data_IF_980685709976
#
_entry.id   IF_980685709976
#
_cell.length_a   1.000
_cell.length_b   1.000
_cell.length_c   1.000
_cell.angle_alpha   90.00
_cell.angle_beta   90.00
_cell.angle_gamma   90.00
#
_symmetry.space_group_name_H-M   'P 1'
#
loop_
_entity.id
_entity.type
_entity.pdbx_description
1 polymer ?
#
# COMPACT_ATOMS: atom_id res chain seq x y z
N UNK A 1 69.45 6.63 26.91
CA UNK A 1 68.42 5.44 27.18
C UNK A 1 67.84 6.37 28.55
N UNK A 2 66.22 5.84 28.47
CA UNK A 2 65.83 4.46 28.54
C UNK A 2 64.17 4.83 27.71
N UNK A 3 64.07 4.00 27.15
CA UNK A 3 62.48 3.34 26.18
C UNK A 3 61.54 3.34 27.53
N UNK A 4 60.07 3.53 27.82
CA UNK A 4 58.96 2.71 27.88
C UNK A 4 57.83 2.75 26.77
N UNK A 5 57.24 1.77 26.70
CA UNK A 5 56.01 1.74 25.46
C UNK A 5 54.78 1.24 26.31
N UNK A 6 53.91 1.58 25.55
CA UNK A 6 52.32 0.88 26.04
C UNK A 6 51.80 1.53 26.82
N UNK A 7 49.93 1.65 26.39
CA UNK A 7 49.28 1.56 25.35
C UNK A 7 47.70 1.74 25.65
N UNK A 8 46.73 2.30 25.70
CA UNK A 8 45.56 1.42 25.33
C UNK A 8 44.57 2.64 24.42
N UNK A 9 44.05 2.07 23.03
CA UNK A 9 42.67 2.19 22.87
C UNK A 9 41.20 2.98 23.40
N UNK A 10 40.86 3.80 23.09
CA UNK A 10 39.41 3.96 22.64
C UNK A 10 38.83 4.69 21.28
N UNK A 11 37.84 4.38 20.97
CA UNK A 11 37.66 4.57 19.08
C UNK A 11 35.89 5.33 19.35
N UNK A 12 36.03 5.23 17.92
CA UNK A 12 33.92 5.92 17.69
C UNK A 12 33.68 7.11 17.62
N UNK A 13 33.54 7.03 16.22
CA UNK A 13 32.56 8.54 15.37
C UNK A 13 31.36 8.58 16.22
N UNK A 14 31.48 10.06 16.01
CA UNK A 14 29.77 10.85 16.06
C UNK A 14 29.50 11.29 14.69
N UNK A 15 29.15 10.35 13.81
CA UNK A 15 28.18 10.94 12.96
C UNK A 15 27.17 11.20 13.14
N UNK A 16 26.02 12.46 13.82
CA UNK A 16 24.93 12.86 13.85
C UNK A 16 23.78 12.70 12.76
N UNK A 17 23.51 11.49 12.30
CA UNK A 17 22.58 10.98 11.41
C UNK A 17 21.86 12.37 12.09
N UNK A 18 21.33 12.50 10.68
CA UNK A 18 20.04 13.76 10.27
C UNK A 18 19.07 12.46 10.79
N UNK A 19 18.68 12.70 11.98
CA UNK A 19 16.74 12.56 12.61
C UNK A 19 16.35 12.68 11.51
N UNK A 20 15.75 11.70 10.54
CA UNK A 20 14.82 12.60 9.36
C UNK A 20 13.65 12.62 10.35
N UNK A 21 13.02 13.31 10.38
CA UNK A 21 11.55 13.77 10.81
C UNK A 21 10.59 12.99 9.84
N UNK A 22 10.32 11.29 10.30
CA UNK A 22 9.76 11.25 9.58
C UNK A 22 7.94 11.56 9.53
N UNK A 23 7.56 12.56 9.60
CA UNK A 23 6.34 13.31 9.80
C UNK A 23 4.96 12.53 9.21
N UNK A 24 3.91 11.61 9.74
CA UNK A 24 3.27 11.39 9.47
C UNK A 24 2.45 12.00 7.91
N UNK A 25 2.59 12.08 7.38
CA UNK A 25 2.70 12.69 5.77
C UNK A 25 0.93 12.29 5.49
N UNK A 26 1.13 10.59 5.57
CA UNK A 26 -0.53 10.15 5.45
C UNK A 26 -1.35 10.86 5.88
N UNK A 27 -1.23 11.47 6.97
CA UNK A 27 -2.84 11.95 7.51
C UNK A 27 -2.99 13.42 7.04
N UNK A 28 -2.16 13.99 6.07
CA UNK A 28 -2.46 14.77 4.83
C UNK A 28 -3.19 14.49 3.98
N UNK A 29 -3.11 13.33 3.46
CA UNK A 29 -3.92 12.72 2.41
C UNK A 29 -4.92 12.16 2.25
N UNK A 30 -5.62 13.21 1.92
CA UNK A 30 -7.10 12.42 1.72
C UNK A 30 -7.43 11.24 1.28
N UNK A 31 -6.41 10.65 0.76
CA UNK A 31 -6.99 9.44 -0.02
C UNK A 31 -7.02 8.17 1.73
N UNK A 32 -5.64 8.46 2.19
CA UNK A 32 -5.33 7.68 3.44
C UNK A 32 -6.24 7.93 4.38
N UNK A 33 -6.95 9.52 4.79
CA UNK A 33 -7.42 9.28 5.58
C UNK A 33 -9.03 9.72 5.89
N UNK A 34 -9.89 9.32 4.20
CA UNK A 34 -10.91 9.46 3.79
C UNK A 34 -11.74 7.78 3.89
N UNK A 35 -12.55 7.30 5.01
CA UNK A 35 -13.20 6.18 4.59
C UNK A 35 -14.07 6.11 3.42
N UNK A 36 -13.70 5.30 2.67
CA UNK A 36 -14.41 4.93 1.57
C UNK A 36 -14.00 4.22 0.16
N UNK A 37 -14.05 4.03 -0.99
CA UNK A 37 -13.92 3.80 -2.06
C UNK A 37 -13.20 4.88 -2.88
N UNK A 38 -11.95 4.69 -3.40
CA UNK A 38 -11.45 5.93 -4.27
C UNK A 38 -10.62 5.39 -5.34
N UNK A 39 -10.50 6.08 -6.54
CA UNK A 39 -10.09 5.65 -7.44
C UNK A 39 -8.93 6.81 -7.87
N UNK A 40 -7.87 6.53 -8.25
CA UNK A 40 -6.82 6.57 -8.99
C UNK A 40 -6.71 6.64 -10.53
N UNK A 41 -6.40 7.21 -11.37
CA UNK A 41 -6.49 7.16 -12.99
C UNK A 41 -5.75 8.04 -13.70
N UNK A 42 -5.27 7.70 -15.35
CA UNK A 42 -4.66 8.25 -15.58
C UNK A 42 -2.95 8.55 -14.60
N UNK A 43 -2.79 7.20 -14.25
CA UNK A 43 -1.43 7.43 -13.86
C UNK A 43 -0.56 8.21 -12.88
N UNK A 44 -2.37 8.52 -11.70
CA UNK A 44 -1.86 9.66 -10.95
C UNK A 44 -2.61 10.82 -10.74
N UNK A 45 -3.20 11.06 -12.14
CA UNK A 45 -3.42 12.56 -12.65
C UNK A 45 -5.47 12.89 -11.93
N UNK A 46 -5.45 11.65 -12.32
CA UNK A 46 -7.03 11.74 -11.82
C UNK A 46 -6.94 10.96 -10.35
N UNK A 47 -8.37 11.88 -9.44
CA UNK A 47 -8.47 11.14 -8.26
C UNK A 47 -9.82 11.33 -8.27
N UNK A 48 -10.63 10.73 -7.64
CA UNK A 48 -12.00 10.47 -7.43
C UNK A 48 -12.71 9.74 -5.60
N UNK A 49 -13.21 10.12 -4.89
CA UNK A 49 -14.24 9.36 -3.93
C UNK A 49 -15.04 8.82 -4.74
N UNK A 50 -15.36 7.35 -5.11
CA UNK A 50 -16.35 6.81 -5.39
C UNK A 50 -17.80 6.36 -4.63
N UNK A 51 -17.17 6.43 -3.59
CA UNK A 51 -18.03 6.35 -2.49
C UNK A 51 -17.83 6.42 -1.14
N UNK A 52 -18.56 6.64 -0.14
CA UNK A 52 -18.07 6.68 1.51
C UNK A 52 -18.73 5.72 1.99
N UNK A 53 -20.05 4.53 1.02
CA UNK A 53 -20.09 3.34 1.77
C UNK A 53 -19.43 1.95 1.22
N UNK A 54 -19.00 1.39 1.82
CA UNK A 54 -18.39 -0.14 1.22
C UNK A 54 -19.43 -1.23 1.32
N UNK A 55 -19.21 -1.86 0.31
CA UNK A 55 -19.93 -3.06 0.09
C UNK A 55 -19.29 -3.83 -1.38
N UNK A 56 -19.49 -5.15 -1.16
CA UNK A 56 -19.51 -5.69 -2.53
C UNK A 56 -19.98 -5.31 -3.65
N UNK A 57 -21.10 -4.87 -3.44
CA UNK A 57 -21.70 -4.66 -4.67
C UNK A 57 -21.46 -2.89 -5.23
N UNK A 58 -20.98 -2.37 -4.82
CA UNK A 58 -20.02 -1.11 -4.75
C UNK A 58 -18.97 -1.41 -5.40
N UNK A 59 -17.77 -2.24 -4.47
CA UNK A 59 -16.78 -2.30 -5.01
C UNK A 59 -16.62 -3.08 -6.73
N UNK A 60 -17.64 -4.71 -6.76
CA UNK A 60 -17.83 -4.88 -8.01
C UNK A 60 -18.76 -4.02 -9.05
N UNK A 61 -19.41 -2.99 -8.97
CA UNK A 61 -19.90 -2.16 -9.79
C UNK A 61 -18.99 -1.15 -9.92
N UNK A 62 -17.85 -0.47 -9.84
CA UNK A 62 -17.01 0.41 -9.43
C UNK A 62 -16.32 -0.32 -10.31
N UNK A 63 -15.15 -1.11 -9.79
CA UNK A 63 -14.23 -2.18 -10.84
C UNK A 63 -14.53 -2.68 -12.36
N UNK A 64 -15.61 -2.95 -12.36
CA UNK A 64 -16.29 -3.37 -13.88
C UNK A 64 -16.42 -2.61 -14.67
N UNK A 65 -16.52 -1.38 -14.12
CA UNK A 65 -17.17 0.18 -14.82
C UNK A 65 -15.61 0.59 -16.29
N UNK A 66 -14.32 -0.26 -15.26
CA UNK A 66 -13.15 0.64 -15.59
C UNK A 66 -12.52 -0.14 -16.87
N UNK A 67 -11.60 0.60 -17.91
CA UNK A 67 -11.45 -0.43 -19.12
C UNK A 67 -9.72 -0.80 -18.81
N UNK A 68 -9.94 -1.86 -18.05
CA UNK A 68 -8.36 -2.25 -17.23
C UNK A 68 -7.25 -2.83 -19.06
N UNK A 69 -8.08 -3.12 -19.83
CA UNK A 69 -7.11 -3.03 -21.25
C UNK A 69 -6.47 -1.95 -21.67
N UNK A 70 -7.16 -1.08 -21.79
CA UNK A 70 -6.47 0.46 -21.85
C UNK A 70 -6.03 1.33 -21.44
N UNK A 71 -6.52 1.44 -20.36
CA UNK A 71 -5.99 2.45 -19.07
C UNK A 71 -5.27 1.65 -17.84
N UNK A 72 -4.77 3.18 -17.22
CA UNK A 72 -4.07 2.26 -15.54
C UNK A 72 -5.01 2.46 -14.70
N UNK A 73 -5.40 2.24 -13.92
CA UNK A 73 -6.57 2.36 -12.32
C UNK A 73 -6.01 2.06 -11.25
N UNK A 74 -5.70 2.56 -10.01
CA UNK A 74 -6.16 1.96 -9.18
C UNK A 74 -7.18 2.28 -7.65
N UNK A 75 -7.61 0.99 -7.33
CA UNK A 75 -9.18 1.55 -6.62
C UNK A 75 -8.56 1.05 -5.70
N UNK A 76 -8.60 1.67 -4.27
CA UNK A 76 -8.21 2.07 -3.45
C UNK A 76 -9.81 1.30 -2.41
N UNK A 77 -9.73 0.95 -1.74
CA UNK A 77 -10.74 0.71 -0.36
C UNK A 77 -10.17 1.18 1.22
N UNK A 78 -10.56 2.04 1.54
CA UNK A 78 -9.98 2.65 3.03
C UNK A 78 -11.07 2.13 3.91
N UNK A 79 -10.98 1.47 5.02
CA UNK A 79 -12.10 0.88 6.00
C UNK A 79 -11.48 1.87 7.23
N UNK A 80 -10.67 2.31 7.53
CA UNK A 80 -10.31 2.98 8.79
C UNK A 80 -9.29 4.35 7.98
N UNK A 81 -9.06 5.41 8.84
CA UNK A 81 -7.83 6.42 8.07
C UNK A 81 -6.64 5.50 8.64
N UNK A 82 -5.73 5.50 7.25
CA UNK A 82 -4.69 4.68 7.28
C UNK A 82 -4.58 2.84 7.51
N UNK A 83 -5.71 2.36 7.05
CA UNK A 83 -5.50 1.22 6.44
C UNK A 83 -6.75 0.92 5.79
N UNK A 84 -5.77 0.36 4.31
CA UNK A 84 -6.49 0.48 2.94
C UNK A 84 -5.90 -0.87 2.77
N UNK A 85 -6.48 -1.05 1.58
CA UNK A 85 -6.24 -2.55 0.22
C UNK A 85 -6.26 -1.79 -1.12
N UNK A 86 -5.50 -1.15 -1.74
CA UNK A 86 -5.28 -1.03 -3.11
C UNK A 86 -5.12 -2.02 -3.81
N UNK A 87 -6.24 -2.29 -5.22
CA UNK A 87 -5.34 -3.07 -6.09
C UNK A 87 -5.11 -1.97 -7.27
N UNK A 88 -4.70 -2.30 -8.65
CA UNK A 88 -4.28 -1.32 -9.50
C UNK A 88 -3.60 -1.86 -10.43
N UNK A 89 -3.17 -1.41 -11.44
CA UNK A 89 -2.32 -1.49 -13.30
C UNK A 89 -3.12 -1.18 -14.12
N UNK A 90 -2.69 -2.16 -15.10
CA UNK A 90 -3.24 -2.72 -16.39
C UNK A 90 -3.16 -4.00 -17.03
N UNK A 91 -4.28 -4.27 -17.63
CA UNK A 91 -4.00 -5.61 -18.39
C UNK A 91 -3.22 -5.21 -19.91
N UNK A 92 -2.63 -4.56 -20.52
CA UNK A 92 -2.62 -4.12 -21.79
C UNK A 92 -0.88 -4.72 -21.79
N UNK A 93 -0.60 -5.97 -20.85
CA UNK A 93 0.56 -6.40 -21.63
C UNK A 93 1.74 -6.34 -20.86
N UNK A 94 1.80 -4.95 -20.49
CA UNK A 94 2.85 -4.21 -19.80
C UNK A 94 3.04 -3.98 -18.62
N UNK A 95 2.12 -3.09 -17.86
CA UNK A 95 2.03 -3.02 -16.48
C UNK A 95 1.78 -3.55 -15.63
N UNK A 96 1.07 -4.83 -15.99
CA UNK A 96 0.52 -5.58 -15.12
C UNK A 96 -0.73 -4.92 -13.45
N UNK A 97 -0.81 -6.20 -13.11
CA UNK A 97 -1.58 -6.31 -11.95
C UNK A 97 -0.92 -6.15 -10.44
N UNK A 98 -1.44 -5.32 -9.56
CA UNK A 98 -0.80 -5.83 -8.19
C UNK A 98 -2.12 -5.29 -7.26
N UNK A 99 -1.50 -5.74 -5.99
CA UNK A 99 -2.31 -5.24 -4.44
C UNK A 99 -1.31 -4.81 -4.02
N UNK A 100 -2.21 -4.07 -2.62
CA UNK A 100 -1.37 -3.85 -1.27
C UNK A 100 -2.39 -3.36 -0.28
N UNK A 101 -1.52 -4.21 0.34
CA UNK A 101 -2.54 -3.80 2.11
C UNK A 101 -1.50 -2.53 2.60
N UNK A 102 -1.75 -1.24 3.64
CA UNK A 102 -1.23 -0.77 4.04
C UNK A 102 -2.11 -0.80 5.49
N UNK A 103 -1.19 -0.67 6.20
CA UNK A 103 -1.44 0.29 7.69
C UNK A 103 -0.31 0.77 8.12
N UNK A 104 -0.72 2.50 8.36
CA UNK A 104 -0.25 3.64 8.57
C UNK A 104 0.32 3.88 9.99
N UNK A 105 -0.82 3.35 10.84
CA UNK A 105 -0.52 3.36 12.10
C UNK A 105 0.45 2.18 12.48
N UNK A 106 0.58 1.32 12.21
CA UNK A 106 1.65 0.26 12.55
C UNK A 106 2.84 -0.19 11.50
N UNK A 107 2.88 0.88 10.66
CA UNK A 107 4.13 0.99 9.62
C UNK A 107 4.29 -0.20 8.86
N UNK A 108 3.00 -0.64 8.70
CA UNK A 108 3.19 -1.96 7.53
C UNK A 108 2.62 -1.89 6.10
N UNK A 109 3.23 -2.12 5.17
CA UNK A 109 2.99 -2.59 3.67
C UNK A 109 2.94 -3.40 3.86
N UNK A 110 1.68 -4.89 2.82
CA UNK A 110 2.25 -5.75 2.08
C UNK A 110 1.84 -5.71 0.61
N UNK A 111 2.57 -6.31 0.22
CA UNK A 111 2.20 -6.54 -1.49
C UNK A 111 1.97 -7.96 -1.58
N UNK A 112 0.82 -8.30 -2.75
CA UNK A 112 0.83 -9.52 -3.30
C UNK A 112 1.59 -9.94 -3.91
N UNK A 113 2.42 -11.16 -3.00
CA UNK A 113 3.42 -12.14 -4.04
C UNK A 113 3.19 -12.79 -5.12
N UNK A 114 1.89 -13.06 -5.68
CA UNK A 114 1.81 -13.35 -7.09
C UNK A 114 0.58 -12.08 -7.76
N UNK A 115 1.33 -11.60 -8.45
CA UNK A 115 0.00 -10.42 -9.39
C UNK A 115 -1.31 -11.31 -10.12
N UNK A 116 -2.36 -10.58 -9.46
CA UNK A 116 -3.61 -10.86 -10.05
C UNK A 116 -3.61 -10.88 -11.04
N UNK A 117 -4.54 -12.02 -11.92
CA UNK A 117 -4.29 -12.03 -13.77
C UNK A 117 -5.57 -12.02 -14.03
N UNK A 118 -6.59 -11.20 -13.67
CA UNK A 118 -8.14 -10.61 -13.90
C UNK A 118 -8.79 -9.95 -13.38
N UNK A 119 -9.62 -8.90 -13.17
CA UNK A 119 -10.33 -8.00 -12.76
C UNK A 119 -10.91 -9.11 -11.62
N UNK A 120 -11.46 -9.97 -12.27
CA UNK A 120 -12.57 -11.16 -10.89
C UNK A 120 -11.52 -11.31 -9.82
N UNK A 121 -10.64 -11.63 -9.94
CA UNK A 121 -9.18 -12.02 -8.77
C UNK A 121 -8.96 -10.38 -8.31
N UNK A 122 -9.01 -9.15 -8.82
CA UNK A 122 -8.67 -7.97 -7.98
C UNK A 122 -10.00 -7.36 -7.20
N UNK A 123 -10.99 -7.85 -7.86
CA UNK A 123 -12.18 -7.89 -7.10
C UNK A 123 -12.72 -8.32 -5.57
N UNK A 124 -11.90 -9.77 -6.01
CA UNK A 124 -11.49 -10.95 -5.06
C UNK A 124 -11.35 -10.43 -3.56
N UNK A 125 -9.89 -9.87 -4.34
CA UNK A 125 -8.98 -9.00 -3.34
C UNK A 125 -9.87 -8.23 -2.27
N UNK A 126 -10.40 -7.52 -2.89
CA UNK A 126 -10.75 -6.01 -2.12
C UNK A 126 -12.53 -6.63 -1.78
N UNK A 127 -12.83 -7.35 -1.68
CA UNK A 127 -13.88 -8.58 -1.24
C UNK A 127 -13.52 -8.70 0.18
N UNK A 128 -12.59 -9.86 0.01
CA UNK A 128 -11.75 -10.27 1.36
C UNK A 128 -10.99 -9.28 2.20
N UNK A 129 -10.56 -8.72 1.30
CA UNK A 129 -10.44 -7.63 2.21
C UNK A 129 -11.40 -6.81 3.30
N UNK A 130 -13.06 -6.79 2.72
CA UNK A 130 -14.03 -5.94 3.90
C UNK A 130 -14.58 -7.02 4.56
N UNK A 131 -14.53 -8.05 4.26
CA UNK A 131 -14.89 -9.39 5.28
C UNK A 131 -14.38 -9.07 7.30
N UNK A 132 -13.02 -8.59 6.87
CA UNK A 132 -12.49 -8.62 8.07
C UNK A 132 -11.53 -9.44 8.30
N UNK A 133 -10.94 -9.85 9.81
CA UNK A 133 -10.21 -11.24 9.92
C UNK A 133 -9.32 -11.75 9.78
N UNK A 134 -8.88 -10.64 8.51
CA UNK A 134 -7.36 -11.22 7.88
C UNK A 134 -7.61 -12.33 6.67
N UNK A 135 -9.27 -12.41 6.35
CA UNK A 135 -9.34 -12.84 5.60
C UNK A 135 -9.30 -13.09 3.93
N UNK A 136 -8.30 -11.79 3.46
CA UNK A 136 -7.77 -11.91 2.40
C UNK A 136 -6.48 -12.30 2.61
N UNK A 137 -5.51 -12.55 3.77
CA UNK A 137 -4.10 -12.83 3.99
C UNK A 137 -4.19 -14.67 3.76
N UNK A 138 -5.63 -14.80 4.35
CA UNK A 138 -5.83 -16.62 4.00
C UNK A 138 -6.15 -17.25 2.71
N UNK A 139 -6.42 -16.29 2.16
CA UNK A 139 -6.77 -16.76 0.62
C UNK A 139 -5.42 -16.34 -0.55
N UNK A 140 -4.55 -15.07 -0.02
CA UNK A 140 -3.76 -14.66 -0.97
C UNK A 140 -2.44 -14.61 0.20
N UNK A 141 -1.67 -15.00 -0.61
CA UNK A 141 0.17 -14.93 -0.19
C UNK A 141 0.33 -13.29 -0.25
N UNK A 142 1.32 -12.50 0.94
CA UNK A 142 1.59 -11.32 0.74
C UNK A 142 3.09 -11.22 1.65
N UNK A 143 3.86 -10.30 0.88
CA UNK A 143 4.82 -10.15 1.62
C UNK A 143 5.14 -8.98 2.33
N UNK A 144 5.15 -8.64 3.62
CA UNK A 144 5.13 -7.83 4.66
C UNK A 144 6.48 -7.26 4.75
N UNK A 145 6.06 -6.07 4.56
CA UNK A 145 7.40 -4.96 5.46
C UNK A 145 6.96 -4.04 6.14
N UNK A 146 7.95 -4.01 7.69
CA UNK A 146 7.57 -2.80 8.35
C UNK A 146 8.43 -1.65 8.52
N UNK A 147 8.25 -0.70 8.86
CA UNK A 147 9.03 0.36 8.95
C UNK A 147 8.97 1.22 10.46
#
# INVERSE_FOLDING_TARGET
MKKFMFGIFSALFGISANAQIESADWKLDPIETTVGIHLISDYGNGQALLSKEISNKIISSEINKLDWVSDFYQLIVVLEPGISMEIGGSLNGIDGLSAIYRNRHNRIDAVISEAPESVLQMQNILEYFILGDDQWQKKYDFGFKTY
#
